data_IF_999103923961
#
_entry.id   IF_999103923961
#
_cell.length_a   1.000
_cell.length_b   1.000
_cell.length_c   1.000
_cell.angle_alpha   90.00
_cell.angle_beta   90.00
_cell.angle_gamma   90.00
#
_symmetry.space_group_name_H-M   'P 1'
#
loop_
_entity.id
_entity.type
_entity.pdbx_description
1 polymer ?
#
# COMPACT_ATOMS: atom_id res chain seq x y z
C UNK A 1 4.12 -7.05 13.57
N UNK A 2 5.23 -7.67 13.24
CA UNK A 2 6.17 -7.06 12.26
C UNK A 2 5.64 -7.29 10.84
N UNK A 3 5.06 -8.44 10.59
CA UNK A 3 4.52 -8.73 9.23
C UNK A 3 3.35 -7.79 8.94
N UNK A 4 2.54 -7.51 9.92
CA UNK A 4 1.36 -6.60 9.71
C UNK A 4 1.84 -5.25 9.18
N UNK A 5 2.80 -4.66 9.84
CA UNK A 5 3.33 -3.33 9.40
C UNK A 5 3.73 -3.37 7.92
N UNK A 6 4.51 -4.35 7.54
CA UNK A 6 4.97 -4.46 6.12
C UNK A 6 3.77 -4.45 5.16
N UNK A 7 2.69 -5.08 5.54
CA UNK A 7 1.49 -5.11 4.65
C UNK A 7 0.86 -3.72 4.59
N UNK A 8 0.93 -2.98 5.66
CA UNK A 8 0.33 -1.61 5.68
C UNK A 8 1.10 -0.71 4.70
N UNK A 9 2.40 -0.86 4.63
CA UNK A 9 3.21 -0.02 3.71
C UNK A 9 3.02 -0.51 2.27
N UNK A 10 2.76 -1.78 2.10
CA UNK A 10 2.56 -2.34 0.73
C UNK A 10 1.32 -1.69 0.10
N UNK A 11 0.28 -1.52 0.87
CA UNK A 11 -0.96 -0.89 0.34
C UNK A 11 -0.71 0.60 0.12
N UNK A 12 0.07 1.21 0.98
CA UNK A 12 0.37 2.67 0.84
C UNK A 12 1.02 2.94 -0.51
N UNK A 13 1.90 2.07 -0.95
CA UNK A 13 2.58 2.27 -2.26
C UNK A 13 1.59 1.95 -3.39
N UNK A 14 0.75 0.97 -3.19
CA UNK A 14 -0.23 0.59 -4.25
C UNK A 14 -1.48 1.48 -4.18
N UNK A 15 -1.55 2.39 -3.23
CA UNK A 15 -2.76 3.27 -3.12
C UNK A 15 -2.92 4.11 -4.40
N UNK A 16 -1.89 4.84 -4.76
CA UNK A 16 -1.82 5.73 -5.97
C UNK A 16 -1.63 4.88 -7.23
N UNK A 17 -1.04 3.72 -7.10
CA UNK A 17 -0.83 2.84 -8.29
C UNK A 17 -2.17 2.28 -8.77
N UNK A 18 -3.13 2.16 -7.88
CA UNK A 18 -4.46 1.61 -8.28
C UNK A 18 -5.46 2.76 -8.50
N UNK A 19 -5.20 3.91 -7.92
CA UNK A 19 -6.14 5.07 -8.09
C UNK A 19 -6.28 5.40 -9.58
N UNK A 20 -7.41 5.96 -9.97
CA UNK A 20 -7.62 6.32 -11.40
C UNK A 20 -7.34 7.81 -11.60
N UNK A 21 -6.40 8.35 -10.86
CA UNK A 21 -6.08 9.80 -10.99
C UNK A 21 -6.21 10.48 -9.63
N UNK A 22 -7.25 10.21 -8.88
#
# INVERSE_FOLDING_TARGET
XVLAAVIFIYFAALSPAITFGX
#
